data_IF_504731736006
#
_entry.id   IF_504731736006
#
_cell.length_a   1.000
_cell.length_b   1.000
_cell.length_c   1.000
_cell.angle_alpha   90.00
_cell.angle_beta   90.00
_cell.angle_gamma   90.00
#
_symmetry.space_group_name_H-M   'P 1'
#
loop_
_entity.id
_entity.type
_entity.pdbx_description
1 polymer ?
#
# COMPACT_ATOMS: atom_id res chain seq x y z
N UNK A 1 69.57 -41.85 6.87
CA UNK A 1 68.94 -40.82 6.08
C UNK A 1 67.49 -41.32 5.64
N UNK A 2 66.22 -41.05 6.11
CA UNK A 2 64.73 -41.68 5.09
C UNK A 2 64.76 -40.10 4.82
N UNK A 3 64.19 -40.45 3.43
CA UNK A 3 63.25 -39.67 2.51
C UNK A 3 61.91 -40.00 2.88
N UNK A 4 61.10 -38.81 3.90
CA UNK A 4 60.02 -38.67 3.67
C UNK A 4 59.49 -38.34 2.04
N UNK A 5 58.78 -39.38 1.28
CA UNK A 5 57.44 -38.51 0.07
C UNK A 5 56.48 -38.50 0.33
N UNK A 6 56.30 -36.69 0.33
CA UNK A 6 54.85 -36.14 0.41
C UNK A 6 54.06 -36.76 -0.85
N UNK A 7 52.77 -37.05 -0.26
CA UNK A 7 51.41 -37.23 -1.43
C UNK A 7 50.79 -36.33 -1.56
N UNK A 8 50.94 -35.23 -3.06
CA UNK A 8 49.87 -34.32 -3.22
C UNK A 8 48.36 -35.00 -3.34
N UNK A 9 47.40 -34.78 -2.44
CA UNK A 9 46.08 -35.29 -2.93
C UNK A 9 45.65 -34.58 -4.09
N UNK A 10 45.04 -34.82 -5.17
CA UNK A 10 44.28 -33.97 -6.03
C UNK A 10 43.43 -33.13 -5.48
N UNK A 11 43.38 -31.77 -6.05
CA UNK A 11 42.45 -30.36 -5.80
C UNK A 11 41.01 -31.32 -6.53
N UNK A 12 39.71 -31.13 -6.00
CA UNK A 12 38.79 -31.82 -6.48
C UNK A 12 38.30 -30.07 -6.94
N UNK A 13 38.17 -30.12 -8.63
CA UNK A 13 37.17 -29.19 -8.97
C UNK A 13 36.52 -28.85 -9.18
N UNK A 14 35.77 -27.59 -8.22
CA UNK A 14 34.60 -27.09 -8.20
C UNK A 14 34.00 -27.17 -9.58
N UNK A 15 32.78 -27.71 -9.66
CA UNK A 15 32.05 -27.36 -10.89
C UNK A 15 31.39 -25.95 -10.77
N UNK A 16 31.51 -25.07 -11.31
CA UNK A 16 30.70 -23.98 -11.45
C UNK A 16 29.45 -23.92 -12.03
N UNK A 17 28.00 -23.98 -11.21
CA UNK A 17 27.35 -24.45 -12.10
C UNK A 17 26.71 -22.83 -12.60
N UNK A 18 26.25 -22.97 -13.74
CA UNK A 18 26.18 -21.60 -14.62
C UNK A 18 24.76 -21.55 -14.76
N UNK A 19 24.44 -20.42 -13.22
CA UNK A 19 23.27 -19.88 -13.46
C UNK A 19 23.06 -18.67 -14.24
N UNK A 20 22.24 -19.36 -15.08
CA UNK A 20 21.18 -19.07 -16.70
C UNK A 20 20.83 -17.74 -15.68
N UNK A 21 21.08 -16.38 -15.60
CA UNK A 21 20.21 -15.83 -15.36
C UNK A 21 19.11 -15.24 -16.64
N UNK A 22 17.85 -15.55 -15.79
CA UNK A 22 16.73 -15.66 -17.16
C UNK A 22 16.34 -13.72 -17.17
N UNK A 23 16.43 -13.18 -18.17
CA UNK A 23 16.34 -11.97 -18.24
C UNK A 23 14.64 -11.50 -17.28
N UNK A 24 14.61 -11.12 -16.18
CA UNK A 24 13.40 -10.40 -15.69
C UNK A 24 12.88 -9.68 -16.54
N UNK A 25 11.78 -9.67 -17.18
CA UNK A 25 11.58 -8.42 -18.08
C UNK A 25 10.98 -7.53 -17.07
N UNK A 26 11.89 -6.51 -16.92
CA UNK A 26 11.49 -5.59 -16.11
C UNK A 26 9.63 -4.74 -16.69
N UNK A 27 8.73 -4.98 -15.71
CA UNK A 27 7.64 -4.00 -16.18
C UNK A 27 7.78 -3.02 -16.14
N UNK A 28 8.03 -2.00 -17.04
CA UNK A 28 8.12 -0.86 -16.57
C UNK A 28 6.59 -0.02 -16.74
N UNK A 29 6.42 -0.04 -15.09
CA UNK A 29 4.89 0.55 -14.63
C UNK A 29 5.48 2.06 -15.14
N UNK A 30 4.09 2.65 -15.54
CA UNK A 30 4.40 4.25 -15.70
C UNK A 30 4.35 4.73 -14.83
N UNK A 31 4.86 6.07 -14.53
CA UNK A 31 4.90 7.05 -13.16
C UNK A 31 3.28 7.45 -12.54
N UNK A 32 2.56 7.22 -13.45
CA UNK A 32 0.73 7.68 -12.81
C UNK A 32 0.80 6.71 -12.27
N UNK A 33 1.06 5.38 -12.65
CA UNK A 33 0.43 4.25 -11.98
C UNK A 33 0.87 4.03 -10.68
N UNK A 34 2.53 4.14 -10.82
CA UNK A 34 3.48 4.11 -9.28
C UNK A 34 2.55 5.65 -8.06
N UNK A 35 2.45 6.17 -8.30
CA UNK A 35 1.75 7.56 -8.00
C UNK A 35 0.47 7.41 -7.25
N UNK A 36 -0.62 6.23 -7.97
CA UNK A 36 -2.05 5.70 -7.49
C UNK A 36 -1.76 4.93 -7.29
N UNK A 37 -1.02 3.76 -7.30
CA UNK A 37 -0.87 2.73 -6.57
C UNK A 37 -0.11 3.05 -4.76
N UNK A 38 0.46 4.08 -4.85
CA UNK A 38 1.31 4.69 -3.25
C UNK A 38 -0.03 5.41 -2.56
N UNK A 39 -1.05 5.81 -3.04
CA UNK A 39 -2.15 6.72 -2.49
C UNK A 39 -2.71 5.58 -2.33
N UNK A 40 -3.53 4.24 -2.28
CA UNK A 40 -4.43 2.97 -2.42
C UNK A 40 -3.51 2.74 -1.44
N UNK A 41 -2.18 2.81 -1.30
CA UNK A 41 -1.54 1.49 -0.14
C UNK A 41 -1.55 2.48 1.17
N UNK A 42 -1.74 3.70 0.86
CA UNK A 42 -1.48 4.66 2.12
C UNK A 42 -3.70 4.94 2.90
N UNK A 43 -4.08 4.83 1.70
CA UNK A 43 -5.69 4.29 2.02
C UNK A 43 -6.06 3.31 2.65
N UNK A 44 -5.20 1.70 2.26
CA UNK A 44 -5.09 0.83 3.03
C UNK A 44 -4.39 0.98 4.65
N UNK A 45 -3.41 1.12 4.24
CA UNK A 45 -2.68 1.65 5.84
C UNK A 45 -3.73 2.31 6.69
N UNK A 46 -4.73 3.37 6.30
CA UNK A 46 -5.13 4.02 7.48
C UNK A 46 -6.32 2.97 7.95
N UNK A 47 -7.25 2.47 6.99
CA UNK A 47 -8.06 1.35 7.03
C UNK A 47 -7.58 0.55 8.07
N UNK A 48 -6.43 -0.18 7.54
CA UNK A 48 -6.03 -1.73 8.51
C UNK A 48 -5.45 -1.24 9.75
N UNK A 49 -4.72 0.05 10.06
CA UNK A 49 -4.13 0.66 11.67
C UNK A 49 -5.24 1.61 11.84
N UNK A 50 -5.68 2.54 12.07
CA UNK A 50 -6.70 3.26 12.34
C UNK A 50 -8.24 3.05 12.18
N UNK A 51 -9.09 2.45 11.22
CA UNK A 51 -9.82 1.98 11.10
C UNK A 51 -11.15 2.31 11.77
N UNK A 52 -11.05 1.93 13.10
CA UNK A 52 -12.37 1.80 13.88
C UNK A 52 -12.28 2.89 14.39
N UNK A 53 -11.39 4.22 14.57
CA UNK A 53 -11.21 5.40 15.05
C UNK A 53 -12.64 6.11 14.45
N UNK A 54 -12.54 6.91 15.54
CA UNK A 54 -14.25 8.04 15.28
C UNK A 54 -13.31 9.30 14.98
N UNK A 55 -13.46 9.36 13.72
CA UNK A 55 -13.47 11.33 13.26
C UNK A 55 -14.70 11.95 13.49
N UNK A 56 -14.24 13.17 13.49
CA UNK A 56 -15.54 14.35 13.18
C UNK A 56 -15.16 15.18 12.26
N UNK A 57 -16.09 14.42 11.17
CA UNK A 57 -16.00 15.04 9.65
C UNK A 57 -16.93 16.15 9.40
N UNK A 58 -16.75 17.36 8.29
CA UNK A 58 -17.66 18.12 8.06
C UNK A 58 -18.15 17.86 6.85
N UNK A 59 -19.53 17.70 6.20
CA UNK A 59 -19.81 17.95 5.01
C UNK A 59 -19.88 18.71 3.90
N UNK A 60 -20.57 19.47 3.29
CA UNK A 60 -20.36 20.11 1.99
C UNK A 60 -21.32 20.89 2.38
N UNK A 61 -21.74 21.00 3.06
CA UNK A 61 -23.08 21.72 3.84
C UNK A 61 -22.13 22.46 5.56
N UNK A 62 -21.31 22.14 5.51
CA UNK A 62 -21.37 22.60 7.29
C UNK A 62 -21.57 21.95 7.92
N UNK A 63 -22.25 20.68 7.75
CA UNK A 63 -22.59 20.26 9.33
C UNK A 63 -21.89 19.11 9.27
N UNK A 64 -21.59 19.15 11.23
CA UNK A 64 -20.52 18.06 11.82
C UNK A 64 -21.04 17.08 11.97
N UNK A 65 -20.52 16.06 11.60
CA UNK A 65 -21.01 14.49 11.76
C UNK A 65 -20.04 13.66 12.31
N UNK A 66 -19.90 12.38 13.12
CA UNK A 66 -19.10 11.24 13.17
C UNK A 66 -19.12 9.97 12.81
N UNK A 67 -17.54 9.37 12.24
CA UNK A 67 -18.10 8.54 11.25
C UNK A 67 -16.42 7.99 11.71
N UNK A 68 -16.71 6.61 11.38
CA UNK A 68 -15.10 6.11 11.50
C UNK A 68 -13.85 6.30 10.60
N UNK A 69 -13.06 5.83 10.57
CA UNK A 69 -11.80 6.34 9.23
C UNK A 69 -12.63 5.07 8.01
N UNK A 70 -12.69 3.86 8.41
CA UNK A 70 -13.33 2.93 7.42
C UNK A 70 -13.92 3.11 6.71
N UNK A 71 -15.29 3.96 7.37
CA UNK A 71 -16.53 4.32 6.48
C UNK A 71 -16.41 5.14 5.77
N UNK A 72 -15.67 6.43 6.26
CA UNK A 72 -14.96 7.60 5.91
C UNK A 72 -14.65 7.68 4.11
N UNK A 73 -13.77 6.56 4.53
CA UNK A 73 -12.22 6.63 3.33
C UNK A 73 -13.44 5.73 2.32
N UNK A 74 -14.46 4.19 2.77
CA UNK A 74 -15.03 3.64 1.57
C UNK A 74 -16.49 4.85 1.37
N UNK A 75 -17.08 4.84 1.91
CA UNK A 75 -18.39 6.45 1.64
C UNK A 75 -17.60 7.15 0.84
N UNK A 76 -16.30 7.80 0.86
CA UNK A 76 -15.55 8.83 0.06
C UNK A 76 -15.39 8.07 -1.51
N UNK A 77 -14.78 6.65 -1.31
CA UNK A 77 -14.53 6.01 -2.61
C UNK A 77 -16.00 5.94 -3.10
N UNK A 78 -16.64 5.06 -2.76
CA UNK A 78 -18.08 4.93 -3.32
C UNK A 78 -18.90 6.30 -4.11
N UNK A 79 -18.86 7.10 -3.35
CA UNK A 79 -19.14 8.59 -3.85
C UNK A 79 -18.88 9.24 -5.04
N UNK A 80 -17.75 9.16 -5.68
CA UNK A 80 -16.59 9.45 -7.18
C UNK A 80 -17.08 8.27 -7.55
N UNK A 81 -17.29 6.95 -7.48
CA UNK A 81 -17.08 5.57 -8.04
C UNK A 81 -15.57 5.34 -8.60
N UNK A 82 -14.57 5.48 -7.84
CA UNK A 82 -13.19 5.83 -7.71
C UNK A 82 -13.21 3.84 -7.17
N UNK A 83 -12.21 3.55 -8.28
CA UNK A 83 -11.94 1.77 -8.36
C UNK A 83 -10.34 1.91 -8.06
N UNK A 84 -10.15 0.95 -7.06
CA UNK A 84 -8.46 0.55 -7.02
C UNK A 84 -8.11 -0.28 -8.29
N UNK A 85 -6.57 -0.10 -8.70
CA UNK A 85 -5.84 -0.68 -9.64
C UNK A 85 -4.93 -2.16 -8.69
N UNK A 86 -4.39 -1.78 -7.41
CA UNK A 86 -3.72 -2.67 -6.95
C UNK A 86 -5.07 -4.12 -6.82
N UNK A 87 -4.64 -5.45 -6.65
CA UNK A 87 -5.65 -6.26 -6.53
C UNK A 87 -5.75 -6.68 -5.47
N UNK A 88 -4.75 -6.69 -4.61
CA UNK A 88 -4.18 -6.91 -3.23
C UNK A 88 -5.32 -6.24 -2.38
N UNK A 89 -5.25 -4.68 -2.70
CA UNK A 89 -5.72 -3.67 -2.35
C UNK A 89 -7.15 -3.48 -2.12
N UNK A 90 -7.94 -4.40 -3.23
CA UNK A 90 -9.40 -4.47 -3.66
C UNK A 90 -9.76 -5.86 -2.70
N UNK A 91 -9.05 -6.66 -2.60
CA UNK A 91 -9.44 -8.02 -1.95
C UNK A 91 -9.72 -7.42 -0.56
N UNK A 92 -8.21 -6.50 0.33
CA UNK A 92 -8.25 -6.13 1.66
C UNK A 92 -9.72 -5.43 1.85
N UNK A 93 -9.92 -4.10 1.22
CA UNK A 93 -11.37 -3.49 1.13
C UNK A 93 -12.36 -4.27 0.93
N UNK A 94 -12.60 -5.47 0.06
CA UNK A 94 -13.72 -5.66 -0.44
C UNK A 94 -13.80 -6.74 0.92
N UNK A 95 -12.93 -7.01 1.89
CA UNK A 95 -13.46 -8.04 3.08
C UNK A 95 -13.80 -6.83 3.89
N UNK A 96 -13.28 -5.61 3.71
CA UNK A 96 -13.47 -4.84 5.32
C UNK A 96 -14.98 -3.98 4.63
N UNK A 97 -15.73 -4.20 3.79
CA UNK A 97 -16.89 -3.79 2.83
C UNK A 97 -17.55 -4.85 3.47
N UNK A 98 -17.50 -5.86 3.76
CA UNK A 98 -17.94 -7.28 4.04
C UNK A 98 -18.45 -7.14 5.55
N UNK A 99 -16.98 -7.01 6.26
CA UNK A 99 -17.34 -6.86 7.79
C UNK A 99 -18.30 -5.67 8.14
N UNK A 100 -18.56 -4.49 7.12
CA UNK A 100 -19.54 -3.53 7.23
C UNK A 100 -20.48 -3.84 7.26
N UNK A 101 -21.49 -4.86 6.72
CA UNK A 101 -22.16 -5.13 6.60
C UNK A 101 -23.02 -6.22 7.09
N UNK A 102 -22.08 -6.97 7.80
CA UNK A 102 -21.65 -7.88 8.98
C UNK A 102 -22.03 -6.83 10.25
N UNK A 103 -21.86 -5.71 10.21
CA UNK A 103 -21.47 -4.58 11.37
C UNK A 103 -20.52 -5.14 12.44
N UNK A 104 -19.41 -5.89 11.98
CA UNK A 104 -18.27 -6.09 12.42
C UNK A 104 -17.19 -5.32 11.45
N UNK A 105 -16.47 -4.27 12.51
CA UNK A 105 -15.65 -3.68 11.73
C UNK A 105 -13.74 -4.45 11.69
N UNK A 106 -13.49 -4.69 10.23
CA UNK A 106 -12.67 -5.63 10.27
C UNK A 106 -11.17 -4.73 9.76
N UNK A 107 -10.44 -4.69 11.30
CA UNK A 107 -8.85 -3.79 11.05
C UNK A 107 -7.72 -4.88 10.66
N UNK A 108 -6.81 -4.10 10.77
CA UNK A 108 -5.51 -5.07 10.51
C UNK A 108 -5.11 -6.60 11.45
N UNK A 109 -6.14 -6.63 12.33
CA UNK A 109 -6.15 -7.70 13.55
C UNK A 109 -6.64 -8.96 12.85
N UNK A 110 -7.72 -8.50 12.01
CA UNK A 110 -8.27 -9.55 11.14
C UNK A 110 -7.91 -10.01 10.16
N UNK A 111 -6.91 -9.47 9.63
CA UNK A 111 -5.95 -9.97 8.16
C UNK A 111 -5.02 -11.32 8.97
N UNK A 112 -4.61 -10.77 10.45
CA UNK A 112 -3.88 -11.88 10.76
C UNK A 112 -3.59 -13.26 10.67
N UNK A 113 -4.77 -13.66 10.92
CA UNK A 113 -5.47 -15.08 10.57
C UNK A 113 -5.89 -15.38 9.12
N UNK A 114 -5.96 -14.58 8.80
CA UNK A 114 -6.52 -14.43 7.02
C UNK A 114 -6.06 -15.80 6.25
N UNK A 115 -6.23 -16.56 5.28
CA UNK A 115 -5.15 -17.76 4.92
C UNK A 115 -4.63 -17.28 3.63
N UNK A 116 -5.10 -16.12 3.17
CA UNK A 116 -4.05 -15.78 1.98
C UNK A 116 -3.04 -14.79 2.65
N UNK A 117 -1.63 -15.83 1.59
CA UNK A 117 -0.02 -15.09 2.28
C UNK A 117 0.11 -13.70 1.78
N UNK A 118 -0.34 -13.65 0.55
CA UNK A 118 -0.44 -11.88 -0.27
C UNK A 118 -0.82 -10.74 1.03
N UNK A 119 -2.16 -11.08 1.40
CA UNK A 119 -2.89 -10.10 2.35
C UNK A 119 -1.98 -10.24 3.65
N UNK A 120 -1.36 -11.24 4.10
CA UNK A 120 -0.87 -11.75 5.62
C UNK A 120 0.63 -10.18 5.15
N UNK A 121 1.55 -10.40 4.07
CA UNK A 121 2.59 -10.12 4.12
C UNK A 121 2.35 -8.65 3.62
N UNK A 122 1.31 -7.66 3.16
CA UNK A 122 0.91 -6.74 2.94
C UNK A 122 0.32 -5.80 4.03
N UNK A 123 -0.25 -6.62 5.13
CA UNK A 123 -0.76 -6.16 6.65
C UNK A 123 0.24 -6.14 7.49
N UNK A 124 1.24 -6.94 7.25
CA UNK A 124 2.53 -7.10 8.26
C UNK A 124 3.13 -6.28 7.88
N UNK A 125 3.59 -5.78 6.57
CA UNK A 125 4.62 -4.91 6.09
C UNK A 125 3.80 -3.14 6.66
N UNK A 126 2.64 -3.16 6.56
CA UNK A 126 1.73 -1.93 6.96
C UNK A 126 2.09 -1.36 8.85
N UNK A 127 2.18 -2.74 9.46
CA UNK A 127 2.26 -2.48 10.96
C UNK A 127 3.95 -2.33 11.32
N UNK A 128 5.39 -2.28 9.94
CA UNK A 128 6.26 -2.24 10.48
C UNK A 128 6.43 -1.23 10.16
N UNK A 129 7.18 -0.30 11.43
CA UNK A 129 7.24 1.16 11.65
C UNK A 129 8.39 1.34 10.76
N UNK A 130 8.49 1.93 9.85
CA UNK A 130 9.43 1.86 9.15
C UNK A 130 10.87 3.18 9.60
N UNK A 131 9.84 4.34 10.22
CA UNK A 131 10.90 5.20 11.16
C UNK A 131 10.42 5.58 12.26
N UNK A 132 11.24 5.40 13.24
CA UNK A 132 11.38 5.81 14.29
C UNK A 132 11.48 7.21 14.45
N UNK A 133 10.51 7.81 15.26
CA UNK A 133 10.30 9.59 15.60
C UNK A 133 11.65 9.55 16.60
N UNK A 134 12.44 10.30 16.35
CA UNK A 134 13.70 11.04 17.23
C UNK A 134 13.39 11.53 17.82
N UNK A 135 14.16 11.36 19.45
CA UNK A 135 13.71 11.98 21.09
C UNK A 135 13.86 13.55 20.62
N UNK A 136 13.07 13.83 20.17
CA UNK A 136 13.10 15.51 19.91
C UNK A 136 12.21 16.15 21.29
N UNK A 137 12.02 15.72 21.81
CA UNK A 137 11.05 15.97 22.82
C UNK A 137 12.02 16.65 24.33
N UNK A 138 13.11 16.06 23.68
CA UNK A 138 14.67 16.06 25.02
C UNK A 138 15.15 17.81 24.66
N UNK A 139 14.47 18.81 23.16
CA UNK A 139 15.47 19.91 23.24
C UNK A 139 13.60 20.55 22.66
N UNK A 140 13.01 20.10 23.29
CA UNK A 140 11.11 20.83 23.61
C UNK A 140 10.61 21.29 22.56
N UNK A 141 11.05 20.10 21.19
CA UNK A 141 10.27 20.57 19.68
C UNK A 141 9.02 18.96 19.92
N UNK A 142 8.07 19.54 19.99
CA UNK A 142 7.10 18.86 19.63
C UNK A 142 6.20 18.68 18.44
N UNK A 143 6.19 17.67 18.49
CA UNK A 143 5.87 16.51 16.88
C UNK A 143 4.61 15.59 17.39
N UNK A 144 3.32 16.12 16.94
CA UNK A 144 2.19 15.52 17.04
C UNK A 144 1.99 13.54 16.53
N UNK A 145 1.45 12.98 17.24
CA UNK A 145 1.79 11.74 17.00
C UNK A 145 0.23 11.60 16.03
N UNK A 146 0.86 10.42 15.24
CA UNK A 146 -0.23 10.31 14.08
C UNK A 146 -2.04 10.01 14.08
N UNK A 147 -2.12 9.45 15.45
CA UNK A 147 -3.01 9.30 15.88
C UNK A 147 -3.94 10.60 15.97
N UNK A 148 -2.97 11.75 16.50
CA UNK A 148 -3.84 13.32 17.23
C UNK A 148 -4.03 13.92 15.40
N UNK A 149 -3.75 13.35 14.77
CA UNK A 149 -3.74 13.83 13.16
C UNK A 149 -4.70 13.29 12.52
N UNK A 150 -5.19 12.20 12.64
CA UNK A 150 -5.58 11.23 11.93
C UNK A 150 -6.80 11.59 11.30
N UNK A 151 -7.63 12.91 11.29
CA UNK A 151 -8.68 13.47 10.88
C UNK A 151 -8.12 14.08 9.22
N UNK A 152 -6.90 15.05 9.82
CA UNK A 152 -6.46 15.49 8.77
C UNK A 152 -5.41 14.73 7.88
N UNK A 153 -5.03 13.51 8.29
CA UNK A 153 -4.36 12.55 7.55
C UNK A 153 -5.63 11.92 6.36
N UNK A 154 -6.48 11.78 7.51
CA UNK A 154 -7.46 11.06 6.02
C UNK A 154 -7.93 11.49 4.99
N UNK A 155 -8.40 12.99 5.67
CA UNK A 155 -8.60 14.09 4.30
C UNK A 155 -7.84 13.79 3.55
N UNK A 156 -6.66 14.30 3.96
CA UNK A 156 -5.34 14.60 2.90
C UNK A 156 -5.26 13.87 1.94
N UNK A 157 -5.06 12.03 2.80
CA UNK A 157 -5.16 11.36 1.91
C UNK A 157 -6.31 10.60 0.60
N UNK A 158 -7.45 11.06 1.37
CA UNK A 158 -8.90 10.98 0.16
C UNK A 158 -8.58 11.83 -0.85
N UNK A 159 -7.82 13.03 -0.52
CA UNK A 159 -7.98 13.62 -1.46
C UNK A 159 -6.68 13.70 -2.24
N UNK A 160 -5.82 13.13 -2.30
CA UNK A 160 -4.68 13.15 -3.09
C UNK A 160 -4.87 11.83 -3.26
N UNK A 161 -5.83 10.50 -3.08
CA UNK A 161 -5.92 9.52 -4.02
C UNK A 161 -6.99 9.84 -5.27
N UNK A 162 -7.86 10.71 -4.77
CA UNK A 162 -9.22 11.28 -5.83
C UNK A 162 -8.11 11.98 -7.11
N UNK A 163 -7.62 12.85 -6.61
CA UNK A 163 -6.50 13.76 -7.70
C UNK A 163 -5.92 12.74 -8.84
N UNK A 164 -5.26 11.52 -8.05
CA UNK A 164 -4.30 10.98 -8.68
C UNK A 164 -5.12 9.82 -9.73
N UNK A 165 -6.40 9.69 -9.21
CA UNK A 165 -7.25 8.64 -9.88
C UNK A 165 -8.09 9.81 -11.56
N UNK A 166 -8.60 10.76 -11.14
CA UNK A 166 -9.12 11.41 -12.48
C UNK A 166 -7.51 11.90 -13.33
N UNK A 167 -6.10 12.49 -12.49
CA UNK A 167 -5.02 12.51 -13.86
C UNK A 167 -5.05 11.03 -14.14
N UNK A 168 -4.79 10.02 -13.71
CA UNK A 168 -4.73 8.69 -14.43
C UNK A 168 -5.80 8.41 -15.28
N UNK A 169 -6.93 8.69 -15.34
CA UNK A 169 -8.50 8.60 -16.04
C UNK A 169 -8.18 9.29 -16.96
N UNK A 170 -7.48 10.17 -16.97
CA UNK A 170 -7.49 11.83 -18.10
C UNK A 170 -6.34 11.28 -19.08
N UNK A 171 -5.09 10.97 -18.21
CA UNK A 171 -4.28 10.16 -18.91
C UNK A 171 -4.21 8.72 -20.04
N UNK A 172 -5.74 7.82 -19.58
CA UNK A 172 -5.86 6.32 -20.25
C UNK A 172 -6.46 7.04 -21.30
N UNK A 173 -7.99 8.04 -20.93
CA UNK A 173 -8.62 8.68 -22.37
C UNK A 173 -7.72 9.02 -23.28
N UNK A 174 -6.94 9.87 -23.18
CA UNK A 174 -6.06 10.61 -24.06
C UNK A 174 -5.49 9.59 -24.71
N UNK A 175 -4.54 8.46 -24.11
CA UNK A 175 -3.81 7.68 -25.28
C UNK A 175 -4.91 7.02 -25.43
N UNK A 176 -5.60 6.33 -25.42
CA UNK A 176 -6.99 5.23 -26.49
C UNK A 176 -7.30 6.74 -27.59
N UNK A 177 -7.52 7.62 -27.03
CA UNK A 177 -7.89 8.44 -28.29
C UNK A 177 -7.05 8.87 -29.14
N UNK A 178 -5.66 8.83 -28.94
CA UNK A 178 -4.28 8.90 -29.82
C UNK A 178 -4.76 7.60 -30.93
N UNK A 179 -4.65 6.05 -30.25
CA UNK A 179 -4.54 5.29 -31.22
C UNK A 179 -5.89 5.41 -31.75
N UNK A 180 -6.81 5.83 -31.89
CA UNK A 180 -7.84 5.65 -32.78
C UNK A 180 -7.79 6.54 -33.97
N UNK A 181 -6.85 7.79 -33.86
CA UNK A 181 -6.45 8.62 -34.91
C UNK A 181 -5.33 8.23 -35.76
N UNK A 182 -4.39 7.18 -35.56
CA UNK A 182 -3.36 6.47 -36.27
C UNK A 182 -4.09 5.53 -37.16
N UNK A 183 -4.97 5.12 -36.86
CA UNK A 183 -5.75 4.34 -37.60
C UNK A 183 -6.69 4.33 -38.64
N UNK A 184 -6.64 5.85 -39.16
CA UNK A 184 -7.29 6.43 -40.61
C UNK A 184 -5.97 6.80 -40.99
#
# INVERSE_FOLDING_TARGET
KKKIVQQHKPKEKKETQNIKLEKVETVVIDRDTLSILKQEDELTRLMLKYGDYTIEMTDSNGQKYQTTVIQEIIGSLEEDNCELFSIINRKIIHEINEGIKEKQLRTGNHFFSFDDLEINEKVADTYIEQYQVSKWDKHNIYFPLEDELIKTIVEDTILRYKRQYCIKTVNDIKKNTKITDEDY
#
